data_IF_856492424711
#
_entry.id   IF_856492424711
#
_cell.length_a   1.000
_cell.length_b   1.000
_cell.length_c   1.000
_cell.angle_alpha   90.00
_cell.angle_beta   90.00
_cell.angle_gamma   90.00
#
_symmetry.space_group_name_H-M   'P 1'
#
loop_
_entity.id
_entity.type
_entity.pdbx_description
1 polymer ?
#
# COMPACT_ATOMS: atom_id res chain seq x y z
N UNK A 1 22.28 13.47 13.22
CA UNK A 1 21.40 12.26 12.63
C UNK A 1 20.06 13.43 12.36
N UNK A 2 19.46 12.98 10.77
CA UNK A 2 18.81 14.21 10.27
C UNK A 2 17.66 13.62 10.57
N UNK A 3 16.46 13.99 10.98
CA UNK A 3 14.67 13.27 11.71
C UNK A 3 14.26 13.90 10.50
N UNK A 4 13.39 13.04 9.18
CA UNK A 4 12.25 13.16 8.84
C UNK A 4 10.92 13.10 9.34
N UNK A 5 10.03 14.26 9.17
CA UNK A 5 8.61 14.37 9.43
C UNK A 5 8.04 14.26 8.20
N UNK A 6 7.12 12.90 7.84
CA UNK A 6 6.14 12.64 7.06
C UNK A 6 4.71 12.52 7.37
N UNK A 7 3.71 13.12 6.82
CA UNK A 7 3.17 13.33 6.98
C UNK A 7 2.08 12.66 5.96
N UNK A 8 1.17 11.82 6.67
CA UNK A 8 0.29 10.84 5.40
C UNK A 8 -1.20 11.31 5.82
N UNK A 9 -1.67 11.47 3.95
CA UNK A 9 -2.85 12.20 3.85
C UNK A 9 -3.94 10.63 3.28
N UNK A 10 -5.33 10.74 3.73
CA UNK A 10 -5.74 9.94 3.08
C UNK A 10 -7.51 10.30 2.93
N UNK A 11 -8.32 10.08 1.78
CA UNK A 11 -9.37 10.23 1.51
C UNK A 11 -10.20 9.09 0.90
N UNK A 12 -11.69 9.34 1.35
CA UNK A 12 -12.98 8.55 1.63
C UNK A 12 -13.68 9.36 0.66
N UNK A 13 -13.63 9.88 0.56
CA UNK A 13 -14.97 11.18 -0.42
C UNK A 13 -14.01 12.00 -1.54
N UNK A 14 -14.41 10.95 -2.52
CA UNK A 14 -14.41 11.36 -3.92
C UNK A 14 -15.86 11.76 -4.51
N UNK A 15 -16.02 12.66 -4.68
CA UNK A 15 -17.43 13.10 -4.94
C UNK A 15 -17.02 13.27 -6.39
N UNK A 16 -17.66 12.33 -6.85
CA UNK A 16 -17.69 12.06 -8.81
C UNK A 16 -18.44 13.12 -9.39
N UNK A 17 -17.93 14.11 -10.24
CA UNK A 17 -19.25 15.20 -10.94
C UNK A 17 -19.26 14.58 -12.00
N UNK A 18 -20.39 14.34 -12.20
CA UNK A 18 -21.77 14.01 -13.71
C UNK A 18 -20.46 13.88 -14.41
N UNK A 19 -19.30 13.53 -15.26
CA UNK A 19 -19.15 13.90 -16.69
C UNK A 19 -20.28 13.26 -17.74
N UNK A 20 -20.64 14.24 -18.48
CA UNK A 20 -21.65 13.89 -19.45
C UNK A 20 -21.30 13.64 -20.89
N UNK A 21 -21.47 12.40 -21.34
CA UNK A 21 -20.71 11.74 -22.29
C UNK A 21 -21.34 12.17 -23.89
N UNK A 22 -21.33 13.23 -24.61
CA UNK A 22 -21.95 13.94 -25.44
C UNK A 22 -20.59 13.56 -26.37
N UNK A 23 -21.30 14.23 -27.95
CA UNK A 23 -20.33 13.95 -29.18
C UNK A 23 -19.36 14.53 -29.10
N UNK A 24 -18.78 15.48 -28.27
CA UNK A 24 -17.29 16.35 -27.85
C UNK A 24 -17.88 16.02 -26.46
N UNK A 25 -16.58 15.79 -26.07
CA UNK A 25 -15.35 15.91 -24.92
C UNK A 25 -15.28 16.94 -24.51
N UNK A 26 -16.23 17.71 -23.81
CA UNK A 26 -16.11 19.04 -23.05
C UNK A 26 -15.42 18.61 -21.68
N UNK A 27 -14.30 18.31 -21.67
CA UNK A 27 -14.01 18.15 -20.10
C UNK A 27 -13.66 19.72 -19.64
N UNK A 28 -14.56 20.00 -18.62
CA UNK A 28 -14.90 21.10 -17.98
C UNK A 28 -14.43 20.83 -16.94
N UNK A 29 -12.63 21.87 -16.88
CA UNK A 29 -12.15 21.35 -15.53
C UNK A 29 -12.85 21.36 -14.22
N UNK A 30 -13.88 20.56 -14.08
CA UNK A 30 -14.87 20.72 -12.91
C UNK A 30 -14.07 19.59 -11.80
N UNK A 31 -13.38 20.72 -10.98
CA UNK A 31 -12.56 19.72 -10.10
C UNK A 31 -13.16 19.06 -9.22
N UNK A 32 -12.78 17.64 -9.11
CA UNK A 32 -13.45 17.00 -8.09
C UNK A 32 -13.02 17.59 -6.96
N UNK A 33 -13.89 17.35 -6.25
CA UNK A 33 -13.82 17.82 -4.82
C UNK A 33 -13.69 16.45 -3.82
N UNK A 34 -12.13 17.04 -3.79
CA UNK A 34 -11.40 15.30 -2.74
C UNK A 34 -11.25 16.44 -1.16
N UNK A 35 -12.10 15.34 -0.29
CA UNK A 35 -11.56 15.70 0.91
C UNK A 35 -10.30 15.19 1.68
N UNK A 36 -8.87 15.85 1.67
CA UNK A 36 -8.10 15.23 2.04
C UNK A 36 -8.47 15.22 3.73
N UNK A 37 -7.70 14.02 4.40
CA UNK A 37 -7.53 14.03 6.27
C UNK A 37 -6.42 14.11 6.60
N UNK A 38 -6.09 14.20 7.30
CA UNK A 38 -4.60 13.72 7.86
C UNK A 38 -4.75 12.57 8.67
N UNK A 39 -4.29 11.58 7.99
CA UNK A 39 -4.10 10.40 8.65
C UNK A 39 -3.13 9.93 10.02
N UNK A 40 -1.82 9.83 9.28
CA UNK A 40 -0.84 9.87 9.88
C UNK A 40 0.58 10.49 10.04
N UNK A 41 1.02 11.13 11.71
CA UNK A 41 2.37 11.81 11.17
C UNK A 41 3.67 10.81 12.32
N UNK A 42 4.70 10.59 11.08
CA UNK A 42 5.77 9.91 11.14
C UNK A 42 6.59 10.50 11.22
N UNK A 43 7.88 10.18 11.93
CA UNK A 43 9.37 10.41 12.38
C UNK A 43 10.00 9.72 12.28
N UNK A 44 11.14 9.43 11.16
CA UNK A 44 11.86 8.54 10.90
C UNK A 44 13.04 9.38 10.43
N UNK A 45 14.36 8.46 11.03
CA UNK A 45 15.48 8.87 10.93
C UNK A 45 16.33 8.21 9.10
N UNK A 46 14.90 7.85 8.56
CA UNK A 46 16.03 7.08 6.75
C UNK A 46 14.66 7.40 6.01
N UNK A 47 15.54 8.28 4.82
CA UNK A 47 14.95 8.35 3.53
C UNK A 47 13.68 6.93 3.12
N UNK A 48 12.70 7.46 3.24
CA UNK A 48 11.41 6.80 2.43
C UNK A 48 10.83 6.96 1.44
N UNK A 49 11.65 6.03 0.67
CA UNK A 49 11.07 6.04 -1.03
C UNK A 49 10.08 5.60 -0.87
N UNK A 50 8.75 5.95 -1.30
CA UNK A 50 7.40 5.39 -1.26
C UNK A 50 7.24 5.58 -2.64
N UNK A 51 7.13 4.03 -3.50
CA UNK A 51 7.10 4.49 -4.82
C UNK A 51 6.15 2.83 -5.20
N UNK A 52 5.34 2.55 -6.14
CA UNK A 52 4.77 1.46 -6.65
C UNK A 52 4.23 0.25 -5.97
N UNK A 53 3.47 0.54 -4.98
CA UNK A 53 2.36 -0.12 -3.80
C UNK A 53 3.03 -1.08 -3.21
N UNK A 54 4.60 -0.09 -2.32
CA UNK A 54 5.44 -0.46 -1.63
C UNK A 54 4.73 -0.04 -0.14
N UNK A 55 3.80 -0.08 -0.15
CA UNK A 55 3.34 0.24 1.10
C UNK A 55 1.65 0.15 1.52
N UNK A 56 1.39 -0.18 2.89
CA UNK A 56 0.18 -0.55 3.39
C UNK A 56 -0.25 -0.15 4.35
N UNK A 57 -1.30 0.82 4.42
CA UNK A 57 -2.21 1.62 5.32
C UNK A 57 -2.88 0.37 6.14
N UNK A 58 -3.44 0.11 7.33
CA UNK A 58 -4.16 0.01 8.50
C UNK A 58 -5.24 0.67 8.87
N UNK A 59 -6.22 1.12 8.36
CA UNK A 59 -7.02 2.58 8.86
C UNK A 59 -7.40 2.00 10.52
N UNK A 60 -7.99 1.33 10.57
CA UNK A 60 -8.60 0.86 11.87
C UNK A 60 -7.79 1.04 12.68
N UNK A 61 -6.65 0.51 12.66
CA UNK A 61 -5.05 -0.07 13.61
C UNK A 61 -4.56 1.65 13.67
N UNK A 62 -4.47 2.57 13.20
CA UNK A 62 -3.47 3.44 12.51
C UNK A 62 -2.61 3.16 12.20
N UNK A 63 -2.19 2.24 11.37
CA UNK A 63 -0.59 2.08 10.96
C UNK A 63 -0.02 2.17 9.51
N UNK A 64 0.77 2.54 9.43
CA UNK A 64 0.92 2.18 8.00
C UNK A 64 2.73 1.25 7.56
N UNK A 65 2.57 0.70 7.36
CA UNK A 65 3.56 0.03 6.98
C UNK A 65 4.40 0.10 5.17
N UNK A 66 5.99 0.36 5.62
CA UNK A 66 6.62 0.50 4.42
C UNK A 66 7.56 -0.87 3.79
N UNK A 67 7.35 -1.50 2.50
CA UNK A 67 8.42 -2.35 1.99
C UNK A 67 10.00 -1.53 1.84
N UNK A 68 11.11 -1.33 1.82
CA UNK A 68 12.03 -1.08 1.77
C UNK A 68 13.10 -2.49 1.64
N UNK A 69 13.60 -2.38 0.29
CA UNK A 69 14.72 -2.89 -0.37
C UNK A 69 15.93 -2.34 0.07
N UNK A 70 16.93 -2.62 0.82
CA UNK A 70 18.49 -2.72 0.92
C UNK A 70 19.07 -2.09 -0.51
N UNK A 71 20.22 -0.80 -0.32
CA UNK A 71 20.79 -1.41 -1.46
C UNK A 71 21.59 -2.07 -1.99
N UNK A 72 22.08 -2.58 -0.81
CA UNK A 72 22.82 -3.74 -0.92
C UNK A 72 22.21 -5.15 -1.81
N UNK A 73 20.68 -5.27 -1.63
CA UNK A 73 19.90 -6.05 -2.20
C UNK A 73 20.03 -7.17 -1.24
N UNK A 74 20.19 -7.37 0.28
CA UNK A 74 21.13 -8.38 0.87
C UNK A 74 19.32 -8.86 1.67
N UNK A 75 18.54 -8.06 1.89
CA UNK A 75 17.27 -8.23 2.33
C UNK A 75 16.46 -7.16 2.52
N UNK A 76 15.02 -7.72 2.37
CA UNK A 76 14.00 -7.06 1.99
C UNK A 76 13.40 -6.60 3.75
N UNK A 77 13.03 -5.32 3.81
CA UNK A 77 13.28 -4.85 5.03
C UNK A 77 11.40 -3.94 5.10
N UNK A 78 10.44 -4.75 6.06
CA UNK A 78 9.18 -3.59 6.86
C UNK A 78 9.27 -2.81 8.37
N UNK A 79 9.34 -1.73 7.70
CA UNK A 79 9.05 -0.55 8.36
C UNK A 79 7.04 -0.49 8.54
N UNK A 80 7.40 -0.49 9.87
CA UNK A 80 5.85 -0.37 10.74
C UNK A 80 5.65 1.38 11.31
N UNK A 81 4.83 1.86 10.74
CA UNK A 81 4.67 3.07 11.89
C UNK A 81 3.58 3.28 12.49
N UNK A 82 3.60 4.16 13.74
CA UNK A 82 1.94 4.94 14.45
C UNK A 82 2.21 5.41 14.85
N UNK A 83 0.99 6.22 15.64
CA UNK A 83 0.70 7.97 15.87
C UNK A 83 1.80 7.99 16.91
N UNK A 84 2.44 7.50 17.67
CA UNK A 84 2.80 7.78 19.30
C UNK A 84 4.67 7.17 18.83
N UNK A 85 4.91 7.64 17.87
CA UNK A 85 6.65 7.57 17.70
C UNK A 85 7.17 6.04 17.64
N UNK A 86 6.19 5.17 17.74
CA UNK A 86 6.48 3.92 17.57
C UNK A 86 6.53 3.56 15.97
N UNK A 87 8.06 3.36 16.22
CA UNK A 87 8.82 2.89 14.79
C UNK A 87 9.35 1.23 15.30
N UNK A 88 8.80 0.28 14.36
CA UNK A 88 9.32 -0.86 14.14
C UNK A 88 9.87 -1.42 12.78
N UNK A 89 10.90 -2.04 12.90
CA UNK A 89 11.52 -2.53 11.85
C UNK A 89 11.81 -4.15 11.46
N UNK A 90 11.10 -4.79 10.65
CA UNK A 90 11.01 -6.20 10.49
C UNK A 90 12.12 -6.44 9.36
N UNK A 91 13.03 -7.41 9.06
CA UNK A 91 13.73 -8.37 8.47
C UNK A 91 12.64 -9.06 7.97
N UNK A 92 12.56 -9.17 6.61
CA UNK A 92 11.19 -10.36 5.93
C UNK A 92 12.60 -11.34 5.30
N UNK A 93 13.76 -10.94 5.57
CA UNK A 93 14.59 -12.10 5.01
C UNK A 93 15.41 -11.51 3.51
N UNK A 94 16.28 -12.75 3.22
CA UNK A 94 16.83 -12.61 1.76
C UNK A 94 15.84 -13.39 0.67
N UNK A 95 15.56 -12.01 -0.43
CA UNK A 95 14.36 -12.33 -1.55
C UNK A 95 14.70 -13.59 -2.83
N UNK A 96 14.14 -14.82 -2.80
CA UNK A 96 14.39 -15.97 -3.51
C UNK A 96 14.67 -15.08 -4.85
N UNK A 97 14.45 -14.11 -5.31
CA UNK A 97 14.64 -13.06 -6.25
C UNK A 97 15.49 -11.98 -6.20
N UNK A 98 16.67 -11.88 -6.13
CA UNK A 98 16.99 -10.18 -6.00
C UNK A 98 16.60 -9.20 -7.03
N UNK A 99 15.53 -9.41 -8.32
CA UNK A 99 15.54 -8.47 -8.94
C UNK A 99 14.08 -7.77 -8.81
N UNK A 100 13.70 -8.93 -8.08
CA UNK A 100 12.22 -8.83 -7.70
C UNK A 100 12.26 -7.51 -6.48
N UNK A 101 10.99 -6.80 -6.47
CA UNK A 101 10.71 -5.91 -5.27
C UNK A 101 9.13 -6.47 -4.17
N UNK A 102 9.28 -6.75 -3.44
CA UNK A 102 9.04 -7.00 -2.84
C UNK A 102 7.37 -5.96 -2.36
N UNK A 103 6.11 -6.08 -2.72
CA UNK A 103 4.87 -5.42 -3.13
C UNK A 103 3.69 -5.68 -1.70
N UNK A 104 3.28 -4.89 -1.25
CA UNK A 104 1.81 -5.16 -0.38
C UNK A 104 0.85 -5.28 -0.99
N UNK A 105 -0.06 -6.23 -1.01
CA UNK A 105 -1.23 -6.26 -1.71
C UNK A 105 -2.54 -5.88 -0.53
N UNK A 106 -3.25 -4.98 -0.85
CA UNK A 106 -4.47 -5.06 0.41
C UNK A 106 -5.39 -6.20 -0.11
N UNK A 107 -5.16 -7.17 0.79
CA UNK A 107 -6.15 -8.34 1.14
C UNK A 107 -7.32 -8.28 1.49
N UNK A 108 -8.51 -7.58 1.04
CA UNK A 108 -9.73 -8.04 1.15
C UNK A 108 -9.87 -9.42 0.78
N UNK A 109 -10.21 -10.15 2.19
CA UNK A 109 -10.86 -11.63 2.03
C UNK A 109 -12.16 -11.31 1.74
N UNK A 110 -12.96 -12.20 0.02
CA UNK A 110 -13.94 -11.98 0.10
C UNK A 110 -14.72 -13.26 1.15
N UNK A 111 -15.92 -12.74 1.20
CA UNK A 111 -16.61 -13.46 1.92
C UNK A 111 -17.25 -14.91 1.12
N UNK A 112 -16.76 -15.09 -0.05
CA UNK A 112 -16.88 -15.96 -1.17
C UNK A 112 -16.25 -17.43 -0.76
N UNK A 113 -16.52 -18.22 -0.01
CA UNK A 113 -16.43 -19.36 0.07
C UNK A 113 -15.58 -19.97 -1.56
N UNK A 114 -14.18 -19.91 -1.74
CA UNK A 114 -13.36 -21.11 -2.48
C UNK A 114 -14.17 -21.78 -2.17
N UNK A 115 -14.41 -22.85 -3.35
CA UNK A 115 -15.16 -24.14 -3.76
C UNK A 115 -13.61 -24.41 -4.14
N UNK A 116 -12.91 -25.53 -3.15
CA UNK A 116 -11.54 -26.33 -4.04
C UNK A 116 -12.55 -27.11 -5.13
N UNK A 117 -11.80 -27.06 -6.81
CA UNK A 117 -12.23 -28.05 -7.34
C UNK A 117 -11.69 -29.69 -6.77
N UNK A 118 -12.68 -30.81 -6.79
CA UNK A 118 -12.83 -32.03 -6.96
C UNK A 118 -11.49 -32.41 -6.85
N UNK A 119 -10.37 -32.81 -5.90
CA UNK A 119 -8.98 -33.50 -6.09
C UNK A 119 -9.66 -34.35 -7.61
N UNK A 120 -9.12 -34.22 -8.78
CA UNK A 120 -8.93 -34.95 -9.99
C UNK A 120 -8.13 -35.97 -9.44
N UNK A 121 -8.99 -37.60 -9.46
CA UNK A 121 -8.28 -38.56 -9.20
C UNK A 121 -6.88 -39.03 -10.44
N UNK A 122 -5.78 -38.87 -10.32
CA UNK A 122 -4.95 -39.30 -11.29
C UNK A 122 -4.98 -40.63 -11.29
N UNK A 123 -5.69 -41.23 -12.17
CA UNK A 123 -5.68 -42.72 -13.07
C UNK A 123 -4.14 -42.71 -13.15
N UNK A 124 -3.21 -43.46 -12.42
CA UNK A 124 -1.95 -43.99 -13.16
C UNK A 124 -2.19 -44.96 -13.73
N UNK A 125 -2.16 -44.97 -15.01
CA UNK A 125 -2.37 -46.31 -16.03
C UNK A 125 -0.46 -46.37 -16.22
#
# INVERSE_FOLDING_TARGET
>A
MQTFVIDIWITDKIEEQKVAWGKSLRVDDTATKVSWSKFLRVYTDTDLRISGGRFFIEEEKKVAMVLKKDRDERSDTMKIFREVGYFKELELGEPSDKRCWPVMCSYVPSLVEIKLPEVGKRNID
#
